data_IF_614107940914
#
_entry.id   IF_614107940914
#
_cell.length_a   1.000
_cell.length_b   1.000
_cell.length_c   1.000
_cell.angle_alpha   90.00
_cell.angle_beta   90.00
_cell.angle_gamma   90.00
#
_symmetry.space_group_name_H-M   'P 1'
#
loop_
_entity.id
_entity.type
_entity.pdbx_description
1 polymer ?
#
# COMPACT_ATOMS: atom_id res chain seq x y z
N UNK A 1 -4.59 9.19 -1.66
CA UNK A 1 -4.87 7.92 -0.60
C UNK A 1 -6.12 7.53 -0.74
N UNK A 2 -6.55 6.07 -0.53
CA UNK A 2 -7.35 5.19 -0.88
C UNK A 2 -7.69 4.34 0.50
N UNK A 3 -9.18 4.40 0.60
CA UNK A 3 -9.62 3.13 2.20
C UNK A 3 -11.04 2.99 1.64
N UNK A 4 -10.93 1.58 2.03
CA UNK A 4 -12.39 0.58 2.32
C UNK A 4 -12.37 0.19 3.72
N UNK A 5 -13.71 0.12 4.78
CA UNK A 5 -13.75 -0.53 5.42
C UNK A 5 -14.09 -2.74 5.19
N UNK A 6 -14.62 -2.70 3.89
CA UNK A 6 -14.18 -3.77 2.75
C UNK A 6 -12.95 -4.41 3.45
N UNK A 7 -12.74 -5.40 4.41
CA UNK A 7 -11.59 -6.20 4.81
C UNK A 7 -11.10 -7.04 3.67
N UNK A 8 -11.45 -7.27 2.41
CA UNK A 8 -10.91 -8.09 1.79
C UNK A 8 -11.40 -6.96 0.04
N UNK A 9 -11.11 -6.13 -0.47
CA UNK A 9 -11.03 -5.74 -1.69
C UNK A 9 -10.52 -6.62 -2.42
N UNK A 10 -11.10 -6.93 -3.88
CA UNK A 10 -10.51 -7.90 -4.69
C UNK A 10 -9.10 -6.88 -5.37
N UNK A 11 -8.78 -5.95 -6.05
CA UNK A 11 -7.76 -5.10 -6.15
C UNK A 11 -6.68 -5.32 -5.09
N UNK A 12 -6.58 -5.92 -3.61
CA UNK A 12 -6.09 -5.90 -2.67
C UNK A 12 -5.82 -7.53 -2.54
N UNK A 13 -6.32 -8.29 -3.40
CA UNK A 13 -6.35 -10.05 -2.57
C UNK A 13 -5.33 -10.77 -3.07
N UNK A 14 -3.96 -9.82 -4.29
CA UNK A 14 -2.68 -11.24 -4.94
C UNK A 14 -1.34 -10.39 -4.35
N UNK A 15 -0.45 -9.84 -3.34
CA UNK A 15 0.22 -9.06 -3.85
C UNK A 15 1.26 -9.77 -4.14
N UNK A 16 1.98 -8.92 -4.63
CA UNK A 16 3.67 -9.42 -5.02
C UNK A 16 4.44 -9.92 -4.20
N UNK A 17 4.56 -9.08 -3.32
CA UNK A 17 5.26 -9.50 -2.10
C UNK A 17 4.89 -8.45 -0.89
N UNK A 18 4.82 -9.16 0.47
CA UNK A 18 4.40 -8.89 2.16
C UNK A 18 5.88 -8.27 2.71
N UNK A 19 5.77 -7.08 2.82
CA UNK A 19 6.74 -6.36 3.56
C UNK A 19 6.72 -5.85 5.23
N UNK A 20 7.15 -6.22 6.08
CA UNK A 20 7.20 -5.87 7.11
C UNK A 20 8.01 -4.82 7.58
N UNK A 21 7.46 -3.53 7.61
CA UNK A 21 8.73 -2.41 8.12
C UNK A 21 7.46 -1.45 9.61
N UNK A 22 8.65 -1.02 10.63
CA UNK A 22 7.77 -0.21 11.24
C UNK A 22 7.15 -1.19 12.07
N UNK A 23 7.00 -2.36 12.38
CA UNK A 23 5.99 -2.86 13.11
C UNK A 23 4.75 -3.40 12.38
N UNK A 24 4.66 -2.86 11.23
CA UNK A 24 3.70 -3.11 10.28
C UNK A 24 3.12 -3.95 9.27
N UNK A 25 2.62 -4.79 8.46
CA UNK A 25 3.19 -5.71 7.35
C UNK A 25 2.21 -4.93 6.15
N UNK A 26 3.12 -4.49 5.06
CA UNK A 26 2.23 -3.58 3.83
C UNK A 26 2.74 -5.22 2.87
N UNK A 27 1.04 -4.73 2.08
CA UNK A 27 1.20 -5.82 0.84
C UNK A 27 1.49 -4.58 -0.45
N UNK A 28 2.55 -5.35 -1.27
CA UNK A 28 2.60 -4.56 -2.46
C UNK A 28 2.37 -5.53 -3.53
N UNK A 29 2.26 -4.64 -4.49
CA UNK A 29 1.85 -5.08 -5.91
C UNK A 29 2.79 -4.14 -7.00
N UNK A 30 3.32 -5.24 -7.56
CA UNK A 30 4.27 -4.69 -8.45
C UNK A 30 4.04 -5.16 -9.75
N UNK A 31 3.96 -4.32 -10.92
CA UNK A 31 4.18 -4.23 -12.62
C UNK A 31 4.99 -4.24 -12.93
N UNK A 32 5.79 -5.80 -13.50
CA UNK A 32 7.44 -5.57 -13.91
C UNK A 32 8.23 -4.84 -12.47
N UNK A 33 9.36 -4.07 -12.61
CA UNK A 33 9.94 -4.00 -11.24
C UNK A 33 9.18 -2.60 -10.98
N UNK A 34 8.25 -2.14 -11.43
CA UNK A 34 7.68 -0.90 -10.25
C UNK A 34 6.12 -1.21 -9.34
N UNK A 35 6.53 -0.92 -8.61
CA UNK A 35 5.64 -0.67 -7.59
C UNK A 35 4.32 0.60 -7.82
N UNK A 36 3.30 -0.45 -8.18
CA UNK A 36 2.27 0.58 -8.63
C UNK A 36 1.02 0.65 -7.37
N UNK A 37 0.97 -0.53 -6.05
CA UNK A 37 -0.06 -0.20 -4.91
C UNK A 37 0.97 -0.34 -4.09
N UNK A 38 0.31 0.37 -3.26
CA UNK A 38 0.96 0.04 -1.24
C UNK A 38 -0.30 -0.41 -0.97
N UNK A 39 -0.50 -1.12 0.01
CA UNK A 39 -1.71 -1.35 1.03
C UNK A 39 -0.93 -1.78 2.65
N UNK A 40 -2.19 -1.20 3.66
CA UNK A 40 -2.06 -2.02 4.55
C UNK A 40 -2.82 -2.11 5.51
N UNK A 41 -3.60 -2.83 6.19
CA UNK A 41 -4.32 -3.23 6.62
C UNK A 41 -4.30 -2.77 8.43
N UNK A 42 -5.40 -2.15 8.61
CA UNK A 42 -5.88 -2.25 10.41
C UNK A 42 -7.06 -3.05 11.06
N UNK A 43 -7.37 -3.05 11.75
CA UNK A 43 -8.72 -3.59 12.62
C UNK A 43 -9.88 -3.19 12.43
N UNK A 44 -10.26 -2.13 11.52
CA UNK A 44 -11.53 -1.02 11.03
C UNK A 44 -11.26 -1.28 9.84
N UNK A 45 -10.30 -0.82 8.79
CA UNK A 45 -10.03 -0.93 7.30
C UNK A 45 -9.22 -1.07 6.61
N UNK A 46 -9.16 -1.24 5.47
CA UNK A 46 -7.72 -1.33 4.28
C UNK A 46 -7.55 -0.23 3.40
N UNK A 47 -6.20 0.07 3.73
CA UNK A 47 -5.92 1.62 3.03
C UNK A 47 -4.65 1.11 2.24
N UNK A 48 -5.06 2.45 1.17
CA UNK A 48 -3.62 1.78 -0.05
C UNK A 48 -3.61 3.29 -0.67
N UNK A 49 -2.19 3.72 -1.56
CA UNK A 49 -1.37 4.26 -2.68
C UNK A 49 -1.60 3.30 -3.64
N UNK A 50 -2.16 4.01 -4.49
CA UNK A 50 -1.58 3.62 -6.14
C UNK A 50 -1.14 4.88 -7.03
N UNK A 51 -0.29 4.44 -7.62
CA UNK A 51 0.77 4.94 -8.89
C UNK A 51 -0.20 5.34 -9.35
N UNK A 52 -0.25 6.54 -10.12
CA UNK A 52 -1.08 6.39 -11.76
C UNK A 52 -0.38 5.99 -12.72
N UNK A 53 -0.93 5.66 -14.16
CA UNK A 53 -0.23 5.55 -15.20
C UNK A 53 0.89 6.24 -15.91
N UNK A 54 1.19 7.53 -15.04
CA UNK A 54 2.65 8.56 -15.55
C UNK A 54 3.56 7.88 -14.51
N UNK A 55 3.14 7.08 -13.39
CA UNK A 55 4.51 6.76 -12.96
C UNK A 55 5.37 7.50 -12.31
N UNK A 56 5.03 8.95 -11.57
CA UNK A 56 5.88 10.18 -11.41
C UNK A 56 6.69 9.50 -10.22
N UNK A 57 5.86 8.85 -9.33
CA UNK A 57 6.80 8.14 -8.29
C UNK A 57 7.28 7.22 -8.08
N UNK A 58 8.51 7.25 -7.58
CA UNK A 58 9.34 6.27 -7.33
C UNK A 58 9.15 4.68 -6.63
N UNK A 59 9.59 3.47 -6.17
CA UNK A 59 9.20 2.72 -5.15
C UNK A 59 9.49 3.16 -4.14
N UNK A 60 10.56 4.15 -3.99
CA UNK A 60 11.36 4.39 -2.90
C UNK A 60 10.15 5.63 -2.38
N UNK A 61 9.48 6.25 -2.74
CA UNK A 61 8.72 7.70 -2.87
C UNK A 61 7.68 7.09 -2.27
N UNK A 62 7.26 6.03 -2.96
CA UNK A 62 5.73 5.10 -1.96
C UNK A 62 5.62 4.52 -1.09
N UNK A 63 6.95 4.00 -0.65
CA UNK A 63 7.48 3.44 0.72
C UNK A 63 7.46 4.36 1.53
N UNK A 64 8.06 5.56 1.06
CA UNK A 64 7.69 7.01 2.16
C UNK A 64 6.71 7.36 2.55
N UNK A 65 6.11 7.47 1.32
CA UNK A 65 4.55 8.01 2.02
C UNK A 65 3.71 6.75 2.60
N UNK A 66 3.54 5.71 2.68
CA UNK A 66 3.03 4.50 3.12
C UNK A 66 3.40 4.81 4.51
N UNK A 67 4.75 4.65 4.81
CA UNK A 67 5.13 4.80 6.22
C UNK A 67 4.90 6.10 6.89
N UNK A 68 4.38 7.34 6.31
CA UNK A 68 4.28 8.82 6.62
C UNK A 68 2.43 8.79 6.88
N UNK A 69 2.14 7.99 6.27
CA UNK A 69 0.49 8.25 6.38
C UNK A 69 -0.11 6.87 7.59
N UNK A 70 1.06 5.96 8.22
CA UNK A 70 0.94 5.30 9.06
C UNK A 70 0.40 6.38 10.73
N UNK A 71 1.26 7.52 10.33
CA UNK A 71 1.51 8.25 12.21
C UNK A 71 0.23 8.96 11.98
N UNK A 72 -0.75 8.82 11.31
CA UNK A 72 -2.16 9.47 11.07
C UNK A 72 -3.30 8.87 11.34
N UNK A 73 -3.33 7.39 11.75
CA UNK A 73 -4.12 6.43 11.25
C UNK A 73 -4.04 5.27 13.01
N UNK A 74 -2.85 5.86 13.20
CA UNK A 74 -3.24 5.41 14.83
C UNK A 74 -3.64 5.34 15.97
#
# INVERSE_FOLDING_TARGET
MQGTNWKAPPILDSPSERRRMRGRSYDLFYDGSRLRIVSFRTPRAVYWISNTLTNTLTNRQMLAIARSLTRLGS
#
